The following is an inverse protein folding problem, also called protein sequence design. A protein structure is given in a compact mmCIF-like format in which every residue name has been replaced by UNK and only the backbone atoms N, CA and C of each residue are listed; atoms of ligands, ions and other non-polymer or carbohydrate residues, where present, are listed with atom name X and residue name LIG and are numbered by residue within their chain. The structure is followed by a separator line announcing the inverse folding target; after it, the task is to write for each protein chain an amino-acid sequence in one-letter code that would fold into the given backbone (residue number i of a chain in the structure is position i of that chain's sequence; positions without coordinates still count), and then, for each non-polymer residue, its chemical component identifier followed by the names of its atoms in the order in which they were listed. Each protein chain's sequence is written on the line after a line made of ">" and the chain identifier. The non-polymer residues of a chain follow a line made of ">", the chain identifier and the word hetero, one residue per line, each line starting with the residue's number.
data_IF_429960552838
#
_entry.id   IF_429960552838
#
_cell.length_a   1.000
_cell.length_b   1.000
_cell.length_c   1.000
_cell.angle_alpha   90.00
_cell.angle_beta   90.00
_cell.angle_gamma   90.00
#
_symmetry.space_group_name_H-M   'P 1'
#
loop_
_entity.id
_entity.type
_entity.pdbx_description
1 polymer ?
#
# COMPACT_ATOMS: atom_id res chain seq x y z
N UNK A 1 -7.43 12.12 -12.54
CA UNK A 1 -6.85 12.13 -11.19
C UNK A 1 -8.08 10.76 -11.01
N UNK A 2 -7.10 9.35 -10.47
CA UNK A 2 -8.03 8.23 -10.68
C UNK A 2 -8.02 7.70 -9.38
N UNK A 3 -8.97 7.21 -8.51
CA UNK A 3 -8.98 6.46 -7.02
C UNK A 3 -8.59 5.26 -7.21
N UNK A 4 -7.26 5.66 -5.58
CA UNK A 4 -6.40 3.96 -5.59
C UNK A 4 -7.16 3.95 -4.48
N UNK A 5 -7.47 2.90 -4.08
CA UNK A 5 -7.72 2.48 -2.22
C UNK A 5 -7.21 1.26 -2.07
N UNK A 6 -7.03 1.71 -1.06
CA UNK A 6 -5.48 0.80 -0.27
C UNK A 6 -6.27 -0.32 1.14
N UNK A 7 -5.43 -1.60 0.79
CA UNK A 7 -5.88 -2.59 1.85
C UNK A 7 -4.64 -2.94 2.02
N UNK A 8 -4.70 -3.14 3.29
CA UNK A 8 -3.58 -3.73 4.35
C UNK A 8 -3.57 -5.30 4.00
N UNK A 9 -2.46 -5.90 3.30
CA UNK A 9 -2.62 -7.60 2.99
C UNK A 9 -1.26 -8.43 3.93
N UNK A 10 -0.25 -8.37 4.28
CA UNK A 10 0.42 -8.43 5.36
C UNK A 10 1.23 -7.48 6.14
N UNK A 11 1.85 -7.55 7.21
CA UNK A 11 3.22 -7.81 7.94
C UNK A 11 4.24 -8.67 7.69
N UNK A 12 4.93 -8.92 6.77
CA UNK A 12 6.35 -9.79 6.73
C UNK A 12 5.16 -11.54 7.04
N UNK A 13 5.75 -11.95 8.07
CA UNK A 13 5.01 -13.58 8.15
C UNK A 13 3.12 -13.91 8.53
N UNK A 14 2.65 -12.75 8.32
CA UNK A 14 1.08 -12.97 8.42
C UNK A 14 0.28 -12.59 7.63
N UNK A 15 0.00 -13.14 6.36
CA UNK A 15 -1.03 -12.14 5.47
C UNK A 15 -2.53 -12.19 6.48
N UNK A 16 -3.30 -11.40 6.14
CA UNK A 16 -4.42 -11.00 6.88
C UNK A 16 -5.60 -11.51 5.59
N UNK A 17 -6.46 -12.68 6.43
CA UNK A 17 -7.49 -13.42 5.75
C UNK A 17 -8.53 -12.75 5.30
N UNK A 18 -8.91 -11.27 5.74
CA UNK A 18 -9.46 -9.96 5.69
C UNK A 18 -9.15 -9.18 5.03
N UNK A 19 -7.55 -9.24 4.33
CA UNK A 19 -7.25 -8.16 3.46
C UNK A 19 -8.09 -7.12 2.92
N UNK A 20 -8.90 -7.81 1.88
CA UNK A 20 -9.74 -7.23 0.81
C UNK A 20 -10.80 -6.62 1.37
N UNK A 21 -11.89 -6.64 2.68
CA UNK A 21 -12.90 -6.50 2.91
C UNK A 21 -12.82 -5.29 3.93
N UNK A 22 -11.44 -4.43 4.22
CA UNK A 22 -11.33 -3.47 5.01
C UNK A 22 -10.49 -2.25 3.96
N UNK A 23 -11.60 -1.64 3.30
CA UNK A 23 -10.35 -0.50 2.96
C UNK A 23 -9.62 0.18 4.17
N UNK A 24 -8.11 0.78 3.90
CA UNK A 24 -8.03 1.32 4.59
C UNK A 24 -7.83 3.39 4.58
N UNK A 25 -7.52 3.38 3.16
CA UNK A 25 -7.62 4.63 2.81
C UNK A 25 -7.87 5.27 1.25
N UNK A 26 -8.52 5.36 0.79
CA UNK A 26 -8.36 5.83 -0.32
C UNK A 26 -7.65 7.18 -1.19
N UNK A 27 -6.96 7.65 -2.15
CA UNK A 27 -6.10 8.59 -2.45
C UNK A 27 -5.92 8.75 -4.07
N UNK A 28 -6.41 10.07 -4.32
CA UNK A 28 -6.68 10.43 -5.22
C UNK A 28 -5.41 10.75 -5.53
N UNK A 29 -4.95 10.37 -6.99
CA UNK A 29 -3.75 10.43 -7.86
C UNK A 29 -3.89 10.56 -9.31
N UNK A 30 -2.77 10.99 -10.23
CA UNK A 30 -2.49 10.83 -11.28
C UNK A 30 -1.79 9.52 -12.02
N UNK A 31 -1.17 8.68 -10.69
CA UNK A 31 -0.68 7.40 -10.98
C UNK A 31 -0.57 6.56 -9.71
N UNK A 32 -0.26 5.43 -9.81
CA UNK A 32 -0.12 4.61 -8.76
C UNK A 32 0.62 4.43 -7.75
N UNK A 33 2.14 5.58 -8.31
CA UNK A 33 3.53 5.96 -7.56
C UNK A 33 3.09 7.19 -6.68
N UNK A 34 2.77 7.98 -7.72
CA UNK A 34 2.05 9.47 -6.53
C UNK A 34 0.77 9.02 -5.63
N UNK A 35 0.02 8.04 -5.66
CA UNK A 35 -0.83 7.19 -4.41
C UNK A 35 0.17 7.04 -3.68
N UNK A 36 1.22 6.24 -4.00
CA UNK A 36 1.83 5.09 -2.62
C UNK A 36 2.72 6.10 -2.09
N UNK A 37 3.28 6.97 -2.79
CA UNK A 37 4.06 8.25 -1.95
C UNK A 37 3.05 8.97 -1.06
N UNK A 38 2.13 9.46 -1.40
CA UNK A 38 1.32 10.19 -0.26
C UNK A 38 0.50 9.05 0.78
N UNK A 39 0.12 8.18 0.42
CA UNK A 39 0.17 7.12 0.95
C UNK A 39 1.27 6.73 2.40
N UNK A 40 2.42 6.52 2.09
CA UNK A 40 3.30 6.42 2.76
C UNK A 40 3.73 7.12 3.59
N UNK A 41 3.50 8.71 2.84
CA UNK A 41 4.16 10.15 4.17
C UNK A 41 2.57 10.12 4.88
N UNK A 42 1.02 9.84 4.56
CA UNK A 42 0.29 9.89 5.53
C UNK A 42 0.46 8.78 6.82
N UNK A 43 1.32 7.60 6.58
CA UNK A 43 1.00 6.54 7.16
C UNK A 43 2.76 6.49 7.97
N UNK A 44 3.36 7.43 7.68
CA UNK A 44 4.72 7.44 8.23
C UNK A 44 5.53 6.09 7.74
N UNK A 45 5.44 5.80 6.71
CA UNK A 45 5.91 5.05 6.28
C UNK A 45 7.43 5.14 4.97
N UNK A 46 7.86 4.81 4.27
CA UNK A 46 8.60 4.66 3.33
C UNK A 46 8.36 3.65 2.57
N UNK A 47 7.65 4.18 1.41
CA UNK A 47 7.92 3.50 -0.03
C UNK A 47 8.94 2.80 -0.35
N UNK A 48 9.01 1.54 -0.28
CA UNK A 48 10.20 0.46 -1.05
C UNK A 48 9.89 0.25 -2.73
N UNK A 49 8.68 -0.28 -2.73
CA UNK A 49 8.80 -0.61 -4.11
C UNK A 49 6.83 -0.44 -4.37
N UNK A 50 7.11 -0.97 -5.82
CA UNK A 50 5.44 -1.19 -6.16
C UNK A 50 5.36 -1.83 -7.25
N UNK A 51 4.43 -2.85 -7.62
CA UNK A 51 4.38 -4.16 -8.39
C UNK A 51 3.25 -3.92 -9.22
N UNK A 52 2.97 -3.84 -10.43
CA UNK A 52 1.32 -3.88 -11.19
C UNK A 52 1.46 -5.48 -11.36
N UNK A 53 -0.35 -5.43 -10.61
CA UNK A 53 -0.75 -6.86 -10.67
C UNK A 53 -1.85 -7.50 -11.65
N UNK A 54 -2.82 -7.97 -11.84
CA UNK A 54 -3.24 -8.24 -13.21
C UNK A 54 -4.92 -7.52 -12.72
N UNK A 55 -4.99 -7.43 -14.03
CA UNK A 55 -6.54 -6.55 -14.43
C UNK A 55 -6.71 -5.21 -13.25
N UNK A 56 -5.18 -4.43 -13.33
CA UNK A 56 -4.62 -2.63 -13.48
C UNK A 56 -4.80 -2.79 -12.01
N UNK A 57 -4.48 -3.94 -10.65
CA UNK A 57 -4.39 -3.63 -9.54
C UNK A 57 -2.97 -3.60 -8.98
N UNK A 58 -2.38 -2.86 -8.02
CA UNK A 58 -1.07 -2.93 -7.76
C UNK A 58 -0.87 -3.40 -6.02
N UNK A 59 0.25 -4.15 -6.36
CA UNK A 59 0.91 -4.01 -4.51
C UNK A 59 2.04 -3.35 -4.25
N UNK A 60 1.57 -2.49 -3.16
CA UNK A 60 2.88 -1.53 -2.69
C UNK A 60 3.66 -2.26 -1.32
N UNK A 61 4.95 -2.13 -1.42
CA UNK A 61 5.97 -2.61 -0.43
C UNK A 61 6.53 -1.58 0.53
N UNK A 62 6.14 -1.61 1.56
CA UNK A 62 6.66 0.03 2.55
C UNK A 62 7.58 -0.79 3.63
N UNK A 63 8.40 0.00 4.09
CA UNK A 63 9.29 0.17 5.28
C UNK A 63 8.44 1.36 6.72
N UNK A 64 8.38 0.61 7.97
CA UNK A 64 8.13 1.68 9.14
C UNK A 64 9.44 2.60 9.26
N UNK A 65 9.59 3.60 8.86
CA UNK A 65 10.23 4.62 9.43
C UNK A 65 10.82 4.89 10.95
N UNK A 66 9.61 4.22 11.98
CA UNK A 66 9.44 4.59 13.33
C UNK A 66 11.11 4.00 14.02
N UNK A 67 11.25 2.91 13.29
CA UNK A 67 12.09 1.71 14.78
C UNK A 67 13.15 1.46 14.50
N UNK A 68 14.59 1.87 14.91
CA UNK A 68 16.17 1.34 15.40
C UNK A 68 16.19 -0.01 15.89
N UNK A 69 15.24 -0.58 16.65
CA UNK A 69 15.09 -1.88 16.60
C UNK A 69 14.59 -2.92 15.34
N UNK A 70 13.95 -2.87 14.28
CA UNK A 70 13.41 -4.20 13.60
C UNK A 70 12.44 -2.96 12.52
N UNK A 71 13.23 -3.18 11.03
CA UNK A 71 12.26 -3.03 9.46
C UNK A 71 11.03 -3.98 9.45
N UNK A 72 10.09 -3.49 9.68
CA UNK A 72 8.80 -4.36 9.60
C UNK A 72 8.42 -3.83 8.26
N UNK A 73 8.46 -4.93 7.16
CA UNK A 73 7.97 -4.91 5.53
C UNK A 73 6.42 -5.09 5.62
N UNK A 74 5.89 -3.52 5.42
CA UNK A 74 4.28 -3.81 5.58
C UNK A 74 3.93 -3.55 3.76
N UNK A 75 2.82 -4.94 3.22
CA UNK A 75 2.61 -5.11 1.93
C UNK A 75 1.19 -4.78 1.82
N UNK A 76 0.42 -3.32 1.12
CA UNK A 76 -0.41 -3.25 0.87
C UNK A 76 -0.80 -3.50 -0.39
N UNK A 77 -2.16 -3.82 -0.76
CA UNK A 77 -2.61 -3.72 -1.92
C UNK A 77 -3.75 -2.91 -2.08
N UNK A 78 -3.67 -2.71 -3.60
CA UNK A 78 -4.31 -1.04 -4.38
C UNK A 78 -5.37 -1.74 -5.28
N UNK A 79 -6.63 -1.56 -5.50
CA UNK A 79 -7.49 -1.33 -6.30
C UNK A 79 -7.69 -0.02 -7.07
N UNK A 80 -7.15 0.14 -8.48
CA UNK A 80 -7.69 1.31 -9.18
C UNK A 80 -8.49 0.87 -9.34
N UNK A 81 -9.66 2.12 -9.75
CA UNK A 81 -11.35 2.38 -10.33
C UNK A 81 -10.88 2.34 -11.91
N UNK A 82 -10.20 2.20 -12.88
CA UNK A 82 -9.70 2.29 -13.79
C UNK A 82 -10.66 1.71 -15.12
#
# INVERSE_FOLDING_TARGET
>A
MNPYTFYYESEGKRTNPDAYNKPLTTIQAEDIRSAAEKFAEKYTLKLIDCESLMYGNYRIYTESRRSFWRKEEQVYYVMSEE
#
